data_IF_743839791599
#
_entry.id   IF_743839791599
#
_cell.length_a   1.000
_cell.length_b   1.000
_cell.length_c   1.000
_cell.angle_alpha   90.00
_cell.angle_beta   90.00
_cell.angle_gamma   90.00
#
_symmetry.space_group_name_H-M   'P 1'
#
loop_
_entity.id
_entity.type
_entity.pdbx_description
1 polymer ?
#
# COMPACT_ATOMS: atom_id res chain seq x y z
N UNK A 1 -16.28 10.38 9.85
CA UNK A 1 -15.77 11.18 8.79
C UNK A 1 -16.24 10.85 7.14
N UNK A 2 -15.83 11.41 6.57
CA UNK A 2 -16.60 10.88 5.04
C UNK A 2 -15.04 11.81 4.77
N UNK A 3 -14.20 10.51 3.33
CA UNK A 3 -13.29 10.55 2.70
C UNK A 3 -12.95 11.98 1.97
N UNK A 4 -13.79 12.32 1.84
CA UNK A 4 -13.84 13.80 1.20
C UNK A 4 -13.18 14.86 2.23
N UNK A 5 -13.36 14.74 3.54
CA UNK A 5 -12.56 15.67 4.75
C UNK A 5 -11.00 15.20 4.52
N UNK A 6 -10.49 14.47 4.27
CA UNK A 6 -9.30 14.48 3.91
C UNK A 6 -8.46 15.56 3.18
N UNK A 7 -9.33 16.50 2.71
CA UNK A 7 -8.42 17.44 2.09
C UNK A 7 -8.36 18.37 3.04
N UNK A 8 -8.97 18.41 4.41
CA UNK A 8 -8.32 19.21 4.67
C UNK A 8 -7.26 18.91 5.43
N UNK A 9 -7.51 17.50 6.02
CA UNK A 9 -5.67 16.90 6.74
C UNK A 9 -4.99 16.54 5.73
N UNK A 10 -5.27 16.87 4.50
CA UNK A 10 -3.27 16.85 3.92
C UNK A 10 -2.34 17.94 3.68
N UNK A 11 -3.54 18.99 4.44
CA UNK A 11 -2.20 20.02 4.59
C UNK A 11 -1.49 20.37 5.81
N UNK A 12 -2.02 19.42 6.88
CA UNK A 12 -1.26 18.92 7.88
C UNK A 12 -0.30 17.44 8.09
N UNK A 13 -1.08 16.76 7.26
CA UNK A 13 -0.26 15.40 6.95
C UNK A 13 1.15 15.50 6.96
N UNK A 14 1.94 16.55 6.42
CA UNK A 14 3.43 16.49 6.45
C UNK A 14 3.85 16.75 7.59
N UNK A 15 3.66 17.16 9.03
CA UNK A 15 3.88 17.85 9.83
C UNK A 15 3.87 17.03 10.65
N UNK A 16 3.35 15.02 10.17
CA UNK A 16 3.37 14.30 11.06
C UNK A 16 4.56 13.24 10.80
N UNK A 17 5.02 12.66 12.15
CA UNK A 17 6.42 12.08 12.15
C UNK A 17 6.18 10.97 11.42
N UNK A 18 7.06 10.70 10.48
CA UNK A 18 7.21 9.40 9.65
C UNK A 18 7.06 8.51 10.26
N UNK A 19 7.06 7.57 9.83
CA UNK A 19 6.76 6.03 10.37
C UNK A 19 8.33 5.38 10.50
N UNK A 20 8.54 4.34 11.70
CA UNK A 20 9.75 3.99 12.62
C UNK A 20 10.72 3.67 11.27
N UNK A 21 11.43 4.34 10.42
CA UNK A 21 12.41 3.27 9.80
C UNK A 21 12.66 1.82 10.19
N UNK A 22 13.22 1.21 11.36
CA UNK A 22 13.98 0.41 12.16
C UNK A 22 12.07 -0.40 12.02
N UNK A 23 11.26 -0.16 12.60
CA UNK A 23 9.89 -1.17 12.56
C UNK A 23 9.49 -1.48 11.32
N UNK A 24 9.86 -0.11 10.29
CA UNK A 24 9.41 -1.08 8.72
C UNK A 24 10.31 -1.68 8.22
N UNK A 25 11.92 -1.48 8.45
CA UNK A 25 12.56 -3.14 8.39
C UNK A 25 12.25 -3.94 8.86
N UNK A 26 12.24 -4.09 10.13
CA UNK A 26 11.64 -5.65 10.58
C UNK A 26 10.43 -5.94 10.52
N UNK A 27 9.41 -4.95 9.65
CA UNK A 27 8.37 -5.61 9.08
C UNK A 27 8.56 -6.05 7.51
N UNK A 28 9.37 -5.53 6.76
CA UNK A 28 9.91 -5.93 5.74
C UNK A 28 10.58 -7.03 5.67
N UNK A 29 11.13 -7.51 6.87
CA UNK A 29 11.97 -8.35 7.11
C UNK A 29 11.03 -9.89 7.14
N UNK A 30 10.15 -9.72 8.20
CA UNK A 30 9.05 -10.41 8.33
C UNK A 30 8.41 -11.22 7.22
N UNK A 31 7.35 -9.93 6.33
CA UNK A 31 6.96 -10.68 5.29
C UNK A 31 7.69 -11.12 4.32
N UNK A 32 9.03 -10.96 3.91
CA UNK A 32 10.07 -11.32 2.79
C UNK A 32 10.72 -12.35 3.60
N UNK A 33 10.01 -13.50 3.57
CA UNK A 33 10.30 -14.61 4.62
C UNK A 33 11.21 -15.72 3.50
N UNK A 34 10.84 -15.34 1.96
CA UNK A 34 11.49 -15.89 1.13
C UNK A 34 12.95 -14.91 0.65
N UNK A 35 13.00 -13.69 1.05
CA UNK A 35 14.05 -12.86 1.07
C UNK A 35 14.45 -12.98 -0.39
N UNK A 36 13.66 -12.23 -1.05
CA UNK A 36 13.38 -12.09 -2.39
C UNK A 36 14.38 -10.85 -2.44
N UNK A 37 14.83 -9.96 -3.84
CA UNK A 37 15.63 -8.95 -3.52
C UNK A 37 14.14 -7.91 -3.27
N UNK A 38 14.42 -6.92 -2.91
CA UNK A 38 13.33 -5.57 -2.90
C UNK A 38 12.94 -5.06 -3.62
N UNK A 39 14.28 -4.69 -4.57
CA UNK A 39 14.03 -4.22 -5.83
C UNK A 39 12.94 -4.82 -6.78
N UNK A 40 13.02 -6.16 -7.16
CA UNK A 40 12.14 -7.08 -7.68
C UNK A 40 10.91 -7.06 -7.17
N UNK A 41 10.40 -6.74 -6.47
CA UNK A 41 8.83 -6.44 -5.50
C UNK A 41 8.51 -5.11 -6.03
N UNK A 42 6.87 -5.88 -6.36
CA UNK A 42 5.78 -4.47 -6.70
C UNK A 42 5.08 -4.36 -5.28
N UNK A 43 5.29 -3.51 -5.14
CA UNK A 43 3.96 -3.07 -3.92
C UNK A 43 2.82 -1.93 -3.93
N UNK A 44 1.53 -2.14 -3.94
CA UNK A 44 0.71 -1.46 -4.37
C UNK A 44 0.39 -0.72 -2.87
N UNK A 45 0.22 0.45 -2.89
CA UNK A 45 0.01 1.14 -1.25
C UNK A 45 -1.75 1.95 -1.60
N UNK A 46 -2.25 1.10 -0.74
CA UNK A 46 -4.12 1.60 -1.41
C UNK A 46 -4.31 2.55 -0.08
N UNK A 47 -4.38 4.18 -0.68
CA UNK A 47 -4.92 5.07 0.44
C UNK A 47 -3.24 5.64 0.76
N UNK A 48 -2.52 5.64 -0.36
CA UNK A 48 -0.93 6.43 -0.18
C UNK A 48 -1.25 7.66 0.43
N UNK A 49 -2.08 8.61 0.42
CA UNK A 49 -2.19 10.02 1.25
C UNK A 49 -1.69 10.53 0.40
N UNK A 50 -0.61 11.20 1.50
CA UNK A 50 0.38 12.57 0.76
C UNK A 50 2.00 11.94 0.78
N UNK A 51 2.29 10.70 0.69
CA UNK A 51 3.22 9.72 0.07
C UNK A 51 4.49 9.33 1.19
N UNK A 52 3.88 9.67 2.91
CA UNK A 52 4.70 10.10 3.88
C UNK A 52 5.58 7.96 3.58
N UNK A 53 4.22 7.09 3.62
CA UNK A 53 5.03 5.59 4.12
C UNK A 53 5.29 5.35 2.82
N UNK A 54 4.52 5.71 1.34
CA UNK A 54 5.13 5.49 0.07
C UNK A 54 6.28 5.91 -0.36
N UNK A 55 7.09 7.08 0.30
CA UNK A 55 8.57 7.33 0.04
C UNK A 55 9.46 6.72 0.92
N UNK A 56 8.84 6.32 1.87
CA UNK A 56 9.45 5.13 2.54
C UNK A 56 10.04 3.72 2.26
N UNK A 57 8.73 3.35 1.76
CA UNK A 57 8.88 2.56 1.02
C UNK A 57 9.57 1.92 -0.01
N UNK A 58 9.89 3.43 -0.70
CA UNK A 58 10.77 3.31 -2.16
C UNK A 58 11.97 3.25 -1.75
N UNK A 59 12.51 3.70 -0.34
CA UNK A 59 13.64 4.28 -0.41
C UNK A 59 14.58 2.51 0.19
N UNK A 60 13.62 2.07 0.56
CA UNK A 60 13.78 0.42 1.09
C UNK A 60 14.07 -0.68 -0.77
N UNK A 61 13.77 0.70 -1.86
CA UNK A 61 14.70 -0.12 -2.60
C UNK A 61 12.94 -1.19 -3.64
N UNK A 62 12.12 -0.85 -3.03
CA UNK A 62 11.46 -1.90 -3.91
C UNK A 62 10.39 -0.48 -4.66
N UNK A 63 9.80 -1.36 -5.50
CA UNK A 63 8.90 -0.47 -6.65
C UNK A 63 7.39 -0.38 -6.33
N UNK A 64 6.76 0.79 -5.63
CA UNK A 64 5.60 1.45 -5.13
C UNK A 64 5.05 2.02 -6.34
N UNK A 65 3.55 1.32 -6.58
CA UNK A 65 2.60 2.37 -7.18
C UNK A 65 1.34 2.72 -5.60
N UNK A 66 1.27 3.87 -6.10
CA UNK A 66 0.47 4.26 -5.17
C UNK A 66 -0.82 5.30 -5.09
N UNK A 67 -2.04 4.53 -4.75
CA UNK A 67 -3.52 4.88 -4.98
C UNK A 67 -3.53 5.29 -3.82
N UNK A 68 -4.48 6.61 -4.81
CA UNK A 68 -5.20 7.46 -3.50
C UNK A 68 -6.24 7.75 -4.04
N UNK A 69 -7.20 7.77 -3.51
CA UNK A 69 -8.95 8.76 -3.66
C UNK A 69 -8.65 9.97 -3.70
N UNK A 70 -8.36 11.06 -2.71
CA UNK A 70 -8.51 12.21 -2.72
C UNK A 70 -7.71 13.05 -3.58
N UNK A 71 -7.96 14.07 -4.22
CA UNK A 71 -6.96 14.37 -5.66
C UNK A 71 -6.38 15.35 -4.92
N UNK A 72 -6.21 16.33 -3.84
CA UNK A 72 -5.24 16.86 -2.96
C UNK A 72 -4.42 16.06 -2.22
N UNK A 73 -4.88 15.04 -1.63
CA UNK A 73 -4.14 14.32 -1.38
C UNK A 73 -3.03 13.82 -2.13
N UNK A 74 -3.58 13.32 -3.16
CA UNK A 74 -2.61 12.69 -4.44
C UNK A 74 -1.49 13.81 -4.98
N UNK A 75 -2.12 15.00 -4.74
CA UNK A 75 -1.38 15.85 -5.86
C UNK A 75 -0.18 15.98 -5.06
N UNK A 76 -0.33 16.34 -3.36
CA UNK A 76 0.83 16.41 -3.11
C UNK A 76 1.97 15.58 -2.56
N UNK A 77 1.07 14.37 -2.73
CA UNK A 77 2.19 12.97 -2.57
C UNK A 77 3.35 13.01 -3.78
N UNK A 78 2.66 13.53 -4.72
CA UNK A 78 3.35 13.35 -6.32
C UNK A 78 4.38 14.15 -5.88
N UNK A 79 4.00 15.74 -5.13
CA UNK A 79 5.20 17.07 -5.64
C UNK A 79 6.00 16.12 -4.45
N UNK A 80 5.94 15.36 -3.29
CA UNK A 80 6.60 14.84 -1.90
C UNK A 80 7.32 14.17 -2.67
N UNK A 81 6.87 13.27 -3.63
CA UNK A 81 8.02 12.20 -4.22
C UNK A 81 8.49 12.52 -5.45
N UNK A 82 8.68 13.70 -6.23
CA UNK A 82 8.54 13.96 -7.78
C UNK A 82 9.80 13.48 -7.44
N UNK A 83 11.19 13.23 -6.95
CA UNK A 83 12.45 13.15 -7.63
C UNK A 83 12.64 10.96 -7.00
N UNK A 84 11.60 10.21 -6.93
CA UNK A 84 11.32 9.07 -6.64
C UNK A 84 11.17 8.59 -8.15
N UNK A 85 10.37 6.64 -8.11
CA UNK A 85 10.30 6.21 -9.33
C UNK A 85 9.26 5.94 -9.53
N UNK A 86 8.44 6.32 -7.67
CA UNK A 86 6.97 5.83 -7.24
C UNK A 86 5.93 6.58 -8.31
N UNK A 87 5.03 5.81 -8.77
CA UNK A 87 3.71 5.91 -9.90
C UNK A 87 2.39 6.28 -8.56
N UNK A 88 1.70 6.94 -8.95
CA UNK A 88 0.88 7.19 -8.53
C UNK A 88 -0.50 6.86 -9.46
N UNK A 89 -1.53 6.90 -8.71
CA UNK A 89 -3.20 6.84 -9.55
C UNK A 89 -4.02 7.23 -8.61
N UNK A 90 -5.21 7.62 -8.97
CA UNK A 90 -6.91 7.47 -8.32
C UNK A 90 -7.23 6.14 -8.32
N UNK A 91 -7.81 5.99 -7.32
CA UNK A 91 -8.38 4.89 -6.54
C UNK A 91 -9.08 4.67 -5.50
N UNK A 92 -9.75 4.07 -4.90
CA UNK A 92 -10.07 3.55 -3.42
C UNK A 92 -9.69 2.03 -3.49
N UNK A 93 -9.78 1.72 -2.07
CA UNK A 93 -9.66 0.61 -1.61
C UNK A 93 -10.50 -0.64 -2.21
N UNK A 94 -11.73 -0.14 -2.81
CA UNK A 94 -12.77 -0.51 -3.43
C UNK A 94 -12.47 -1.25 -5.11
N UNK A 95 -12.30 0.13 -5.50
CA UNK A 95 -12.15 0.32 -6.96
C UNK A 95 -10.41 1.04 -7.02
N UNK A 96 -9.22 0.18 -6.72
CA UNK A 96 -7.91 0.38 -7.23
C UNK A 96 -7.59 1.06 -8.52
N UNK A 97 -8.37 0.21 -9.34
CA UNK A 97 -7.94 0.38 -11.08
C UNK A 97 -6.32 0.27 -11.28
N UNK A 98 -5.95 -0.80 -10.48
CA UNK A 98 -4.78 -1.59 -10.70
C UNK A 98 -5.16 -2.82 -11.25
N UNK A 99 -4.04 -2.97 -12.32
CA UNK A 99 -4.42 -4.69 -12.91
C UNK A 99 -4.04 -5.72 -11.95
N UNK A 100 -5.20 -6.98 -12.69
CA UNK A 100 -5.07 -7.63 -11.62
C UNK A 100 -3.26 -8.47 -11.78
N UNK A 101 -3.51 -9.01 -10.77
CA UNK A 101 -2.07 -10.03 -10.47
C UNK A 101 -0.35 -9.07 -10.58
N UNK A 102 -0.23 -8.01 -10.37
CA UNK A 102 0.75 -7.11 -10.57
C UNK A 102 1.64 -6.77 -8.97
N UNK A 103 0.81 -6.89 -8.00
CA UNK A 103 1.12 -6.80 -6.85
C UNK A 103 1.91 -8.28 -6.37
N UNK A 104 2.99 -8.14 -5.81
CA UNK A 104 4.12 -8.64 -4.78
C UNK A 104 2.89 -8.78 -3.32
N UNK A 105 3.06 -7.49 -2.85
CA UNK A 105 2.26 -7.17 -1.55
C UNK A 105 1.28 -5.91 -1.82
N UNK A 106 0.15 -5.69 -1.25
CA UNK A 106 -0.20 -5.16 -0.55
C UNK A 106 -0.56 -4.54 0.44
N UNK A 107 -0.68 -2.95 0.77
CA UNK A 107 -0.23 -2.12 2.03
C UNK A 107 -1.48 -1.38 1.98
N UNK A 108 -2.37 -1.61 3.13
CA UNK A 108 -2.86 -0.05 3.40
C UNK A 108 -2.95 0.02 4.69
N UNK A 109 -2.03 1.03 5.21
CA UNK A 109 -1.57 1.48 6.81
C UNK A 109 -2.57 1.96 7.27
N UNK A 110 -3.20 3.27 6.85
CA UNK A 110 -3.93 3.84 8.19
C UNK A 110 -5.70 4.09 7.36
N UNK A 111 -5.73 3.53 6.46
CA UNK A 111 -6.90 4.14 5.54
C UNK A 111 -7.93 2.64 5.77
N UNK A 112 -7.72 1.50 5.79
CA UNK A 112 -8.51 0.24 5.84
C UNK A 112 -10.09 0.88 6.25
N UNK A 113 -10.20 1.43 7.58
CA UNK A 113 -11.40 1.82 8.02
C UNK A 113 -12.40 2.30 7.42
N UNK A 114 -11.59 3.24 6.03
CA UNK A 114 -12.34 4.13 5.16
C UNK A 114 -13.04 3.18 3.84
N UNK A 115 -13.11 1.99 3.89
CA UNK A 115 -13.69 1.34 2.70
C UNK A 115 -14.18 0.19 3.66
N UNK A 116 -15.30 -0.32 2.39
CA UNK A 116 -16.17 -1.63 2.90
C UNK A 116 -15.12 -2.73 2.89
N UNK A 117 -14.95 -3.40 3.63
CA UNK A 117 -14.13 -4.95 3.56
C UNK A 117 -14.79 -5.69 2.56
N UNK A 118 -15.75 -6.10 3.07
CA UNK A 118 -16.83 -7.22 1.65
C UNK A 118 -16.06 -6.46 0.19
N UNK A 119 -15.68 -5.39 -0.16
CA UNK A 119 -15.44 -5.17 -1.76
C UNK A 119 -13.84 -4.58 -1.63
N UNK A 120 -13.18 -4.66 -0.18
CA UNK A 120 -11.54 -4.10 -0.73
C UNK A 120 -10.86 -4.88 -0.68
N UNK A 121 -11.74 -6.46 0.48
CA UNK A 121 -10.70 -7.76 0.13
C UNK A 121 -10.66 -7.96 -1.23
N UNK A 122 -11.57 -8.66 -1.62
CA UNK A 122 -11.56 -8.94 -2.94
C UNK A 122 -10.90 -8.55 -4.11
N UNK A 123 -11.02 -6.95 -4.15
CA UNK A 123 -9.95 -6.17 -4.71
C UNK A 123 -8.11 -6.20 -4.67
N UNK A 124 -8.70 -6.36 -3.25
CA UNK A 124 -6.78 -6.14 -2.55
C UNK A 124 -6.25 -7.72 -3.71
N UNK A 125 -6.88 -8.67 -3.15
CA UNK A 125 -6.89 -10.05 -3.84
C UNK A 125 -6.67 -10.34 -5.36
N UNK A 126 -7.54 -9.44 -6.07
CA UNK A 126 -7.38 -9.46 -7.54
C UNK A 126 -6.42 -8.85 -7.85
N UNK A 127 -5.30 -7.68 -7.26
CA UNK A 127 -4.26 -7.09 -7.91
C UNK A 127 -2.90 -8.07 -7.17
N UNK A 128 -3.55 -8.80 -6.33
CA UNK A 128 -2.26 -9.80 -5.88
C UNK A 128 -1.73 -10.79 -6.93
N UNK A 129 -0.89 -10.59 -6.95
CA UNK A 129 0.11 -12.02 -7.79
C UNK A 129 -0.99 -13.44 -7.38
N UNK A 130 -1.10 -14.28 -8.13
CA UNK A 130 -1.77 -15.58 -7.95
C UNK A 130 -1.11 -16.40 -7.24
N UNK A 131 -1.33 -16.62 -6.06
CA UNK A 131 -0.21 -17.56 -5.10
C UNK A 131 -0.45 -18.52 -4.75
N UNK A 132 -2.54 -18.42 -5.17
CA UNK A 132 -2.85 -19.78 -4.83
C UNK A 132 -2.36 -20.74 -6.08
N UNK A 133 -2.44 -20.59 -7.36
CA UNK A 133 -1.38 -21.23 -8.21
C UNK A 133 0.04 -21.70 -7.95
N UNK A 134 0.52 -21.10 -6.86
CA UNK A 134 1.37 -21.19 -5.97
C UNK A 134 1.29 -22.20 -4.70
N UNK A 135 0.47 -22.15 -4.35
CA UNK A 135 0.52 -22.48 -3.08
C UNK A 135 -0.60 -22.32 -2.16
N UNK A 136 -1.01 -22.77 -2.26
CA UNK A 136 -1.57 -22.58 -1.91
C UNK A 136 -1.48 -22.15 -0.91
N UNK A 137 -1.87 -22.15 -0.93
CA UNK A 137 -1.14 -21.13 -0.04
C UNK A 137 -1.69 -20.52 0.48
N UNK A 138 -1.36 -20.84 1.00
CA UNK A 138 -1.87 -19.96 1.85
C UNK A 138 -1.80 -19.36 2.40
N UNK A 139 -2.05 -19.69 2.51
CA UNK A 139 -1.74 -18.49 2.58
C UNK A 139 -2.54 -17.99 2.86
N UNK A 140 -2.55 -18.39 2.93
CA UNK A 140 -2.80 -17.36 3.70
C UNK A 140 -2.57 -17.09 3.69
N UNK A 141 -2.69 -16.97 3.53
CA UNK A 141 -2.69 -16.30 4.08
C UNK A 141 -3.39 -15.69 4.12
N UNK A 142 -3.31 -16.33 4.62
CA UNK A 142 -3.54 -15.22 4.27
C UNK A 142 -3.73 -14.82 5.63
N UNK A 143 -3.44 -15.46 5.87
CA UNK A 143 -3.56 -15.03 5.91
C UNK A 143 -3.39 -14.36 6.94
N UNK A 144 -3.78 -14.36 6.65
CA UNK A 144 -3.50 -13.66 7.27
C UNK A 144 -3.76 -13.01 7.57
N UNK A 145 -3.70 -13.34 7.50
CA UNK A 145 -3.81 -12.65 7.56
C UNK A 145 -4.28 -11.21 8.32
N UNK A 146 -3.92 -12.10 8.27
CA UNK A 146 -4.56 -11.24 8.94
C UNK A 146 -3.93 -10.61 9.48
N UNK A 147 -3.88 -10.97 9.63
CA UNK A 147 -3.20 -9.92 10.01
C UNK A 147 -2.99 -9.58 10.13
N UNK A 148 -3.34 -9.76 10.28
CA UNK A 148 -2.41 -9.10 9.59
C UNK A 148 -1.95 -8.82 9.07
N UNK A 149 -2.26 -9.40 8.86
CA UNK A 149 -1.46 -9.25 8.15
C UNK A 149 -1.43 -9.14 7.34
N UNK A 150 -1.52 -9.60 7.36
CA UNK A 150 -1.23 -9.17 6.26
C UNK A 150 -1.18 -8.84 5.41
N UNK A 151 -1.21 -8.63 5.60
CA UNK A 151 -1.15 -8.42 4.83
C UNK A 151 -1.65 -7.40 4.51
N UNK A 152 -1.82 -7.70 5.22
CA UNK A 152 -1.94 -6.59 5.06
C UNK A 152 -1.51 -6.17 5.40
#
# INVERSE_FOLDING_TARGET
MKQGDFTQVAKHYHNRPAYSPMLLEKLIACINDEQKNLKDLQIVEVGAGTGKLTKMLSEFGMQVLAVEPNDEMREEGIAYTKDTNIKWQKGSGEETGVQSGIADWVIMASSFHWTDPKKSLPEFARILKNSAAQNSSAHTSTHNTSAGGGGF
#
